data_IF_836739070269
#
_entry.id   IF_836739070269
#
_cell.length_a   1.000
_cell.length_b   1.000
_cell.length_c   1.000
_cell.angle_alpha   90.00
_cell.angle_beta   90.00
_cell.angle_gamma   90.00
#
_symmetry.space_group_name_H-M   'P 1'
#
loop_
_entity.id
_entity.type
_entity.pdbx_description
1 polymer ?
#
# COMPACT_ATOMS: atom_id res chain seq x y z
N UNK A 1 -29.14 31.79 -26.95
CA UNK A 1 -28.10 31.21 -26.86
C UNK A 1 -28.16 30.07 -25.65
N UNK A 2 -27.97 28.40 -25.26
CA UNK A 2 -28.17 28.45 -24.48
C UNK A 2 -26.80 27.56 -24.30
N UNK A 3 -25.92 27.98 -22.54
CA UNK A 3 -24.79 27.06 -22.72
C UNK A 3 -24.46 25.25 -22.14
N UNK A 4 -23.70 25.05 -23.51
CA UNK A 4 -23.71 23.78 -23.23
C UNK A 4 -23.14 23.33 -22.02
N UNK A 5 -23.69 22.12 -20.98
CA UNK A 5 -23.39 21.66 -20.29
C UNK A 5 -22.17 20.07 -20.28
N UNK A 6 -21.12 20.83 -20.08
CA UNK A 6 -19.87 19.50 -20.92
C UNK A 6 -20.07 18.30 -19.71
N UNK A 7 -20.46 16.67 -20.31
CA UNK A 7 -20.66 15.55 -19.58
C UNK A 7 -19.19 15.82 -18.60
N UNK A 8 -19.91 15.31 -16.83
CA UNK A 8 -18.59 14.75 -15.95
C UNK A 8 -18.20 13.58 -16.28
N UNK A 9 -16.52 13.91 -16.69
CA UNK A 9 -16.07 12.55 -16.70
C UNK A 9 -16.01 11.72 -15.65
N UNK A 10 -17.00 10.56 -16.35
CA UNK A 10 -16.64 9.29 -14.99
C UNK A 10 -15.79 8.69 -15.34
N UNK A 11 -14.90 8.65 -14.14
CA UNK A 11 -13.95 8.38 -13.93
C UNK A 11 -14.22 6.49 -13.66
N UNK A 12 -13.75 5.76 -14.90
CA UNK A 12 -14.11 4.23 -14.55
C UNK A 12 -13.17 3.89 -13.38
N UNK A 13 -14.29 2.73 -12.65
CA UNK A 13 -13.52 2.67 -10.95
C UNK A 13 -12.42 1.24 -11.41
N UNK A 14 -11.11 0.85 -10.51
CA UNK A 14 -9.87 0.64 -11.22
C UNK A 14 -10.92 -1.05 -11.05
N UNK A 15 -11.57 -1.55 -11.83
CA UNK A 15 -11.40 -2.93 -11.54
C UNK A 15 -10.23 -3.81 -12.38
N UNK A 16 -9.01 -3.79 -11.61
CA UNK A 16 -8.45 -4.90 -12.56
C UNK A 16 -6.74 -4.85 -11.70
N UNK A 17 -6.80 -4.32 -10.55
CA UNK A 17 -5.48 -4.68 -9.68
C UNK A 17 -6.32 -4.93 -8.22
N UNK A 18 -7.16 -5.40 -7.86
CA UNK A 18 -7.35 -5.86 -6.79
C UNK A 18 -6.26 -6.58 -6.35
N UNK A 19 -5.18 -6.63 -5.66
CA UNK A 19 -4.23 -6.94 -4.93
C UNK A 19 -4.90 -8.14 -3.89
N UNK A 20 -4.14 -9.11 -3.56
CA UNK A 20 -4.66 -10.59 -2.94
C UNK A 20 -5.38 -10.17 -1.22
N UNK A 21 -6.36 -8.95 -1.41
CA UNK A 21 -6.72 -8.48 0.48
C UNK A 21 -7.91 -7.56 -0.08
N UNK A 22 -8.49 -7.23 -1.43
CA UNK A 22 -9.53 -6.57 -1.44
C UNK A 22 -11.38 -8.00 -1.17
N UNK A 23 -10.97 -7.41 0.13
CA UNK A 23 -12.55 -8.23 0.45
C UNK A 23 -12.53 -8.97 1.79
N UNK A 24 -11.13 -8.39 2.79
CA UNK A 24 -11.39 -8.47 4.41
C UNK A 24 -11.19 -10.53 5.06
N UNK A 25 -10.98 -11.37 3.54
CA UNK A 25 -10.45 -12.74 4.30
C UNK A 25 -9.68 -13.10 3.55
N UNK A 26 -8.58 -12.61 3.33
CA UNK A 26 -7.54 -12.58 2.98
C UNK A 26 -6.74 -13.16 4.35
N UNK A 27 -6.41 -14.18 4.82
CA UNK A 27 -5.75 -14.39 6.08
C UNK A 27 -4.32 -14.12 5.70
N UNK A 28 -3.52 -13.14 5.48
CA UNK A 28 -2.04 -12.61 5.39
C UNK A 28 -1.55 -12.25 6.73
N UNK A 29 -0.59 -13.31 7.06
CA UNK A 29 -0.24 -13.08 8.47
C UNK A 29 0.86 -11.65 8.42
N UNK A 30 0.95 -10.96 9.85
CA UNK A 30 1.82 -10.21 10.00
C UNK A 30 2.58 -10.42 11.01
N UNK A 31 2.54 -11.61 11.17
CA UNK A 31 3.43 -11.91 11.98
C UNK A 31 5.00 -12.14 12.02
N UNK A 32 5.97 -11.63 12.34
CA UNK A 32 7.10 -11.50 11.78
C UNK A 32 7.41 -10.29 11.64
N UNK A 33 6.47 -9.29 11.70
CA UNK A 33 6.17 -7.67 10.96
C UNK A 33 6.82 -7.02 12.44
N UNK A 34 7.33 -5.43 12.01
CA UNK A 34 6.93 -4.37 12.47
C UNK A 34 6.88 -3.36 12.00
N UNK A 35 5.94 -2.17 12.95
CA UNK A 35 5.26 -1.02 12.04
C UNK A 35 5.83 -0.24 12.23
N UNK A 36 6.83 0.33 11.32
CA UNK A 36 7.56 1.57 11.24
C UNK A 36 7.18 2.73 10.81
N UNK A 37 5.75 2.81 10.60
CA UNK A 37 5.30 4.43 9.97
C UNK A 37 4.10 4.18 9.25
N UNK A 38 3.08 4.61 9.53
CA UNK A 38 1.09 4.99 9.09
C UNK A 38 1.64 5.94 7.79
N UNK A 39 1.60 6.42 7.19
CA UNK A 39 0.55 7.02 5.59
C UNK A 39 -0.51 7.59 5.63
N UNK A 40 -1.71 7.04 6.32
CA UNK A 40 -2.70 7.15 6.47
C UNK A 40 -3.63 6.49 5.86
N UNK A 41 -5.41 6.69 6.22
CA UNK A 41 -5.94 5.66 5.62
C UNK A 41 -5.95 4.00 6.10
N UNK A 42 -5.37 4.16 7.09
CA UNK A 42 -5.38 2.64 7.79
C UNK A 42 -3.96 1.90 7.22
N UNK A 43 -3.14 2.95 6.32
CA UNK A 43 -1.79 1.58 5.35
C UNK A 43 -0.74 2.09 6.51
N UNK A 44 0.25 1.23 6.31
CA UNK A 44 1.42 1.19 7.33
C UNK A 44 2.48 0.82 6.37
N UNK A 45 3.86 1.20 6.96
CA UNK A 45 4.66 0.34 6.36
C UNK A 45 5.38 -0.44 7.69
N UNK A 46 5.70 -1.50 7.06
CA UNK A 46 6.43 -2.73 7.81
C UNK A 46 7.47 -3.08 7.49
N UNK A 47 8.33 -3.34 8.46
CA UNK A 47 9.64 -4.31 8.56
C UNK A 47 9.13 -5.22 8.72
N UNK A 48 9.66 -5.96 8.03
CA UNK A 48 9.97 -7.75 8.14
C UNK A 48 11.29 -7.97 8.89
N UNK A 49 10.94 -8.70 10.30
CA UNK A 49 11.55 -8.68 11.68
C UNK A 49 12.18 -10.22 11.10
N UNK A 50 11.33 -11.05 10.42
CA UNK A 50 12.29 -12.51 10.61
C UNK A 50 11.73 -12.98 9.20
N UNK A 51 12.14 -14.50 8.92
CA UNK A 51 12.22 -15.30 7.60
C UNK A 51 12.86 -14.29 6.58
N UNK A 52 12.53 -15.17 5.11
CA UNK A 52 13.66 -15.11 4.48
C UNK A 52 13.73 -13.45 3.88
N UNK A 53 12.62 -12.95 3.74
CA UNK A 53 12.74 -11.22 3.61
C UNK A 53 13.20 -10.40 4.77
N UNK A 54 13.62 -11.03 5.80
CA UNK A 54 14.12 -10.06 7.04
C UNK A 54 14.61 -8.80 6.33
N UNK A 55 14.58 -7.25 6.69
CA UNK A 55 15.51 -6.39 6.53
C UNK A 55 14.37 -5.70 5.15
N UNK A 56 13.49 -6.43 4.64
CA UNK A 56 12.27 -5.35 3.89
C UNK A 56 11.43 -4.64 4.29
N UNK A 57 11.23 -3.70 3.78
CA UNK A 57 9.74 -3.06 3.99
C UNK A 57 8.66 -2.65 3.27
N UNK A 58 7.60 -3.62 3.82
CA UNK A 58 6.79 -4.13 3.27
C UNK A 58 5.18 -3.05 3.15
N UNK A 59 4.46 -2.63 2.43
CA UNK A 59 3.20 -2.08 2.47
C UNK A 59 2.17 -2.78 2.74
N UNK A 60 1.14 -2.55 3.58
CA UNK A 60 0.27 -2.79 4.33
C UNK A 60 -0.91 -2.28 3.72
N UNK A 61 -1.76 -2.11 2.89
CA UNK A 61 -3.02 -2.10 2.51
C UNK A 61 -4.06 -2.65 2.14
N UNK A 62 -4.49 -2.72 3.52
CA UNK A 62 -6.10 -3.51 3.31
C UNK A 62 -7.32 -3.20 2.59
N UNK A 63 -6.71 -2.15 1.69
CA UNK A 63 -8.20 -1.67 0.48
C UNK A 63 -7.44 -2.17 -0.60
N UNK A 64 -6.17 -2.27 -1.19
CA UNK A 64 -5.42 -2.59 -1.79
C UNK A 64 -5.00 -4.38 -2.42
N UNK A 65 -4.84 -4.54 -0.94
CA UNK A 65 -4.70 -6.35 -0.87
C UNK A 65 -4.02 -6.42 0.03
N UNK A 66 -3.47 -5.99 0.97
CA UNK A 66 -2.95 -6.39 1.67
C UNK A 66 -1.80 -5.85 2.07
N UNK A 67 -0.44 -7.15 2.13
CA UNK A 67 1.39 -6.52 2.31
C UNK A 67 1.79 -6.77 0.77
N UNK A 68 2.42 -5.73 0.35
CA UNK A 68 2.83 -5.91 -0.85
C UNK A 68 4.22 -5.29 -0.99
N UNK A 69 5.13 -6.91 -1.05
CA UNK A 69 6.67 -6.02 -0.96
C UNK A 69 7.60 -5.01 -1.64
N UNK A 70 8.49 -4.45 -0.92
CA UNK A 70 9.40 -3.19 -1.10
C UNK A 70 10.63 -3.52 -0.67
N UNK A 71 11.60 -2.52 -0.94
CA UNK A 71 12.90 -2.74 -1.01
C UNK A 71 13.42 -2.85 0.71
N UNK A 72 14.72 -2.89 0.41
CA UNK A 72 15.95 -3.12 1.95
C UNK A 72 15.18 -1.68 2.79
N UNK A 73 15.30 -2.18 4.19
CA UNK A 73 14.84 -1.21 4.98
C UNK A 73 16.26 0.30 4.60
N UNK A 74 17.64 0.12 4.43
CA UNK A 74 18.16 0.86 4.27
C UNK A 74 17.69 2.36 3.43
N UNK A 75 17.50 1.24 1.78
CA UNK A 75 17.38 1.99 0.73
C UNK A 75 15.77 2.56 0.86
N UNK A 76 14.89 2.06 1.32
CA UNK A 76 13.55 2.80 1.68
C UNK A 76 13.33 4.13 2.84
N UNK A 77 14.28 4.26 4.29
CA UNK A 77 14.72 5.07 5.00
C UNK A 77 15.25 5.82 4.13
N UNK A 78 16.48 5.76 3.71
CA UNK A 78 17.36 7.02 2.65
C UNK A 78 16.29 7.84 1.98
N UNK A 79 15.38 6.70 1.02
CA UNK A 79 14.93 7.39 0.14
C UNK A 79 13.42 8.57 0.62
N UNK A 80 12.86 7.90 2.11
CA UNK A 80 11.96 8.80 2.84
C UNK A 80 12.79 10.03 3.28
N UNK A 81 13.89 10.08 3.82
CA UNK A 81 14.84 11.22 4.28
C UNK A 81 14.69 12.15 3.17
N UNK A 82 15.10 11.74 1.65
CA UNK A 82 15.39 12.61 0.73
C UNK A 82 13.81 13.10 -0.15
N UNK A 83 12.81 12.76 0.34
CA UNK A 83 11.80 13.24 -0.16
C UNK A 83 10.82 14.14 0.67
N UNK A 84 11.64 15.10 1.38
CA UNK A 84 11.14 16.17 2.26
C UNK A 84 11.60 17.53 1.28
#
# INVERSE_FOLDING_TARGET
MPASRLPRHTVPPHHGLAGAGQGGDADYSIAGTLVIGEIGCGTFSRLVVTGPNAGQVWLDDQSWGGLAPGPDFYDWYTAWLTSQ
#
